data_IF_811683689981
#
_entry.id   IF_811683689981
#
_cell.length_a   1.000
_cell.length_b   1.000
_cell.length_c   1.000
_cell.angle_alpha   90.00
_cell.angle_beta   90.00
_cell.angle_gamma   90.00
#
_symmetry.space_group_name_H-M   'P 1'
#
loop_
_entity.id
_entity.type
_entity.pdbx_description
1 polymer ?
#
# COMPACT_ATOMS: atom_id res chain seq x y z
N UNK A 1 14.27 -74.79 48.84
CA UNK A 1 14.40 -73.16 48.29
C UNK A 1 13.54 -73.13 47.32
N UNK A 2 12.41 -72.45 47.36
CA UNK A 2 11.12 -72.39 45.98
C UNK A 2 10.61 -70.99 46.21
N UNK A 3 10.89 -70.45 45.45
CA UNK A 3 10.03 -68.68 45.30
C UNK A 3 8.73 -68.92 44.85
N UNK A 4 7.89 -68.62 45.35
CA UNK A 4 6.67 -68.45 44.76
C UNK A 4 6.21 -66.84 43.97
N UNK A 5 5.93 -66.63 42.98
CA UNK A 5 6.14 -65.71 42.15
C UNK A 5 4.57 -65.21 42.52
N UNK A 6 4.10 -63.86 43.00
CA UNK A 6 3.25 -63.41 42.97
C UNK A 6 2.78 -62.60 42.01
N UNK A 7 1.95 -62.85 40.87
CA UNK A 7 1.76 -62.32 39.67
C UNK A 7 0.65 -61.52 40.34
N UNK A 8 0.63 -60.15 40.94
CA UNK A 8 -0.70 -59.66 41.03
C UNK A 8 -1.30 -59.16 39.89
N UNK A 9 -1.82 -59.38 39.28
CA UNK A 9 -2.73 -58.24 38.03
C UNK A 9 -3.42 -57.46 38.69
N UNK A 10 -3.11 -56.07 38.43
CA UNK A 10 -3.70 -54.86 39.23
C UNK A 10 -4.64 -54.26 38.29
N UNK A 11 -5.85 -54.87 38.17
CA UNK A 11 -6.79 -53.74 37.40
C UNK A 11 -7.10 -52.60 37.86
N UNK A 12 -6.11 -51.69 36.73
CA UNK A 12 -6.81 -49.97 36.93
C UNK A 12 -8.42 -49.76 36.79
N UNK A 13 -8.96 -48.68 37.68
CA UNK A 13 -10.69 -48.86 37.89
C UNK A 13 -10.50 -48.23 36.63
N UNK A 14 -10.99 -48.96 35.64
CA UNK A 14 -11.25 -48.42 33.92
C UNK A 14 -12.55 -47.21 34.50
N UNK A 15 -13.02 -46.98 35.22
CA UNK A 15 -14.41 -46.00 35.30
C UNK A 15 -14.22 -44.73 35.15
N UNK A 16 -12.71 -43.95 35.51
CA UNK A 16 -12.21 -42.85 35.42
C UNK A 16 -11.44 -42.35 33.78
N UNK A 17 -11.64 -42.99 33.02
CA UNK A 17 -11.24 -42.72 31.52
C UNK A 17 -12.56 -42.38 30.82
N UNK A 18 -13.46 -42.73 30.81
CA UNK A 18 -14.78 -42.52 30.21
C UNK A 18 -15.65 -40.94 30.39
N UNK A 19 -15.14 -40.41 31.08
CA UNK A 19 -15.17 -38.65 31.09
C UNK A 19 -14.75 -37.56 30.29
N UNK A 20 -13.55 -37.96 29.82
CA UNK A 20 -12.95 -37.38 28.85
C UNK A 20 -13.12 -37.07 27.79
N UNK A 21 -13.38 -38.25 27.17
CA UNK A 21 -13.57 -38.71 25.67
C UNK A 21 -14.42 -37.89 24.50
N UNK A 22 -14.97 -37.12 24.99
CA UNK A 22 -15.59 -36.32 24.21
C UNK A 22 -16.07 -34.89 24.36
N UNK A 23 -15.33 -33.50 24.13
CA UNK A 23 -15.34 -32.22 24.20
C UNK A 23 -16.69 -32.14 23.13
N UNK A 24 -17.46 -31.44 23.71
CA UNK A 24 -18.77 -31.28 23.26
C UNK A 24 -18.48 -30.25 21.81
N UNK A 25 -18.93 -30.54 20.68
CA UNK A 25 -19.11 -30.12 19.52
C UNK A 25 -19.91 -29.01 19.84
N UNK A 26 -19.35 -27.94 18.53
CA UNK A 26 -20.04 -26.94 18.33
C UNK A 26 -21.58 -26.67 18.06
N UNK A 27 -21.91 -28.03 17.48
CA UNK A 27 -23.16 -28.92 17.36
C UNK A 27 -24.12 -28.57 18.44
N UNK A 28 -23.91 -29.61 19.54
CA UNK A 28 -24.18 -29.64 20.81
C UNK A 28 -24.42 -28.60 21.54
N UNK A 29 -24.48 -27.57 21.29
CA UNK A 29 -24.86 -26.60 21.74
C UNK A 29 -25.27 -25.46 20.55
N UNK A 30 -26.38 -26.28 19.90
CA UNK A 30 -27.25 -25.80 19.25
C UNK A 30 -26.76 -24.23 18.25
N UNK A 31 -25.66 -24.08 18.11
CA UNK A 31 -25.09 -22.92 17.40
C UNK A 31 -25.20 -23.50 16.04
N UNK A 32 -26.19 -22.58 15.01
CA UNK A 32 -25.99 -23.18 13.65
C UNK A 32 -24.26 -22.29 12.81
N UNK A 33 -23.85 -22.56 12.44
CA UNK A 33 -22.98 -21.70 11.30
C UNK A 33 -23.21 -20.61 11.21
N UNK A 34 -22.61 -19.63 11.76
CA UNK A 34 -22.06 -18.40 11.25
C UNK A 34 -21.85 -18.41 9.98
N UNK A 35 -23.27 -18.00 9.03
CA UNK A 35 -21.96 -17.85 7.31
C UNK A 35 -21.69 -16.19 7.85
N UNK A 36 -20.69 -15.96 8.08
CA UNK A 36 -20.00 -14.59 7.64
C UNK A 36 -20.15 -14.47 6.22
N UNK A 37 -20.15 -13.09 5.85
CA UNK A 37 -20.36 -12.96 4.47
C UNK A 37 -19.10 -12.78 3.97
N UNK A 38 -19.09 -13.08 2.69
CA UNK A 38 -17.84 -13.47 1.89
C UNK A 38 -16.57 -12.04 2.63
N UNK A 39 -15.86 -12.55 2.85
CA UNK A 39 -14.86 -10.71 3.05
C UNK A 39 -14.33 -11.08 1.90
N UNK A 40 -14.48 -10.17 1.24
CA UNK A 40 -14.14 -9.68 0.06
C UNK A 40 -12.68 -9.01 0.23
N UNK A 41 -11.37 -9.74 0.06
CA UNK A 41 -10.10 -8.57 0.27
C UNK A 41 -10.17 -7.77 -0.50
N UNK A 42 -9.74 -6.28 0.16
CA UNK A 42 -9.44 -5.06 -0.16
C UNK A 42 -8.13 -5.41 -1.70
N UNK A 43 -8.42 -4.76 -3.02
CA UNK A 43 -7.56 -4.31 -3.92
C UNK A 43 -6.38 -4.54 -3.32
N UNK A 44 -5.78 -5.43 -3.64
CA UNK A 44 -4.17 -5.20 -3.24
C UNK A 44 -3.58 -3.99 -4.06
N UNK A 45 -2.86 -3.12 -3.58
CA UNK A 45 -2.36 -2.04 -3.95
C UNK A 45 -1.19 -2.77 -5.13
N UNK A 46 -1.79 -1.74 -6.28
CA UNK A 46 -0.16 -1.53 -7.51
C UNK A 46 1.11 -1.47 -7.50
N UNK A 47 1.40 -1.68 -5.74
CA UNK A 47 2.63 -2.45 -5.55
C UNK A 47 3.58 -3.07 -6.31
N UNK A 48 3.07 -4.50 -6.23
CA UNK A 48 3.68 -5.34 -7.44
C UNK A 48 4.36 -4.41 -8.98
N UNK A 49 2.99 -4.04 -9.11
CA UNK A 49 3.23 -3.22 -11.20
C UNK A 49 4.09 -2.34 -10.96
N UNK A 50 4.30 -1.49 -9.72
CA UNK A 50 5.75 -0.70 -9.57
C UNK A 50 6.56 -1.02 -9.78
N UNK A 51 6.75 -2.43 -8.64
CA UNK A 51 7.89 -2.97 -8.55
C UNK A 51 8.57 -3.74 -9.82
N UNK A 52 7.50 -4.14 -10.79
CA UNK A 52 8.02 -4.88 -12.21
C UNK A 52 8.80 -3.66 -12.89
N UNK A 53 8.08 -2.57 -12.46
CA UNK A 53 8.46 -1.45 -13.91
C UNK A 53 10.09 -0.87 -13.42
N UNK A 54 10.44 -0.85 -12.14
CA UNK A 54 12.11 -0.70 -12.13
C UNK A 54 12.82 -1.37 -12.67
N UNK A 55 12.37 -2.94 -13.04
CA UNK A 55 13.31 -3.96 -14.03
C UNK A 55 13.41 -2.96 -15.16
N UNK A 56 12.68 -2.80 -16.17
CA UNK A 56 13.14 -1.71 -17.14
C UNK A 56 13.89 -0.30 -17.39
N UNK A 57 15.15 0.15 -18.04
CA UNK A 57 15.87 0.48 -17.82
C UNK A 57 15.22 1.54 -18.47
N UNK A 58 14.71 2.19 -19.79
CA UNK A 58 14.17 3.30 -19.98
C UNK A 58 13.50 4.08 -18.97
N UNK A 59 11.95 3.11 -18.48
CA UNK A 59 11.25 3.21 -17.09
C UNK A 59 12.18 4.05 -15.97
N UNK A 60 13.55 3.39 -15.37
CA UNK A 60 13.98 3.72 -14.06
C UNK A 60 15.24 5.08 -14.05
N UNK A 61 15.54 4.92 -15.76
CA UNK A 61 15.94 6.42 -16.30
C UNK A 61 14.86 7.30 -16.06
N UNK A 62 13.85 7.11 -16.62
CA UNK A 62 12.71 8.35 -16.52
C UNK A 62 12.15 8.68 -15.25
N UNK A 63 12.62 7.96 -14.42
CA UNK A 63 11.90 7.77 -12.72
C UNK A 63 12.77 8.72 -12.13
N UNK A 64 14.21 8.42 -12.62
CA UNK A 64 15.09 8.87 -11.63
C UNK A 64 15.42 10.73 -11.95
N UNK A 65 15.08 11.05 -13.09
CA UNK A 65 15.55 12.51 -13.75
C UNK A 65 14.41 13.02 -12.70
N UNK A 66 15.14 14.40 -12.31
CA UNK A 66 14.71 15.30 -11.51
C UNK A 66 14.21 16.16 -12.18
N UNK A 67 13.42 17.13 -12.45
CA UNK A 67 12.92 18.61 -12.75
C UNK A 67 12.79 20.06 -12.64
N UNK A 68 13.17 20.88 -12.31
CA UNK A 68 13.30 21.89 -11.64
C UNK A 68 11.86 22.56 -11.82
N UNK A 69 11.21 23.78 -11.80
CA UNK A 69 10.49 24.52 -12.40
C UNK A 69 10.00 25.54 -11.83
N UNK A 70 10.09 26.56 -13.40
CA UNK A 70 9.92 27.71 -12.82
C UNK A 70 8.47 28.39 -13.60
N UNK A 71 7.99 28.85 -12.51
CA UNK A 71 7.06 29.48 -12.15
C UNK A 71 6.70 31.36 -12.54
N UNK A 72 5.92 31.44 -13.94
CA UNK A 72 6.08 33.04 -14.05
C UNK A 72 4.51 33.21 -13.58
N UNK A 73 4.13 34.24 -12.86
CA UNK A 73 2.89 34.88 -12.35
C UNK A 73 2.45 36.32 -12.21
N UNK A 74 1.82 37.03 -12.58
CA UNK A 74 1.92 38.76 -12.27
C UNK A 74 3.28 39.60 -12.29
N UNK A 75 3.95 38.90 -13.66
CA UNK A 75 5.07 39.54 -13.60
C UNK A 75 6.50 39.00 -13.06
N UNK A 76 6.32 38.66 -12.02
CA UNK A 76 7.35 37.59 -10.83
C UNK A 76 7.88 36.00 -11.27
N UNK A 77 8.74 36.16 -11.43
CA UNK A 77 9.83 34.76 -11.95
C UNK A 77 10.07 34.29 -10.78
N UNK A 78 9.34 32.64 -10.50
CA UNK A 78 9.65 32.26 -9.29
C UNK A 78 10.59 30.72 -9.59
N UNK A 79 11.53 30.39 -9.12
CA UNK A 79 12.08 28.69 -9.59
C UNK A 79 11.73 27.39 -7.98
N UNK A 80 11.50 26.87 -8.55
CA UNK A 80 10.43 25.76 -7.31
C UNK A 80 11.76 24.37 -7.79
N UNK A 81 11.81 23.48 -6.40
CA UNK A 81 12.62 22.12 -6.83
C UNK A 81 11.68 21.21 -7.52
N UNK A 82 10.50 21.57 -7.48
CA UNK A 82 9.42 20.45 -7.96
C UNK A 82 8.05 20.97 -8.63
N UNK A 83 7.15 20.55 -8.64
CA UNK A 83 5.79 20.97 -9.26
C UNK A 83 4.86 21.18 -7.82
N UNK A 84 5.19 20.00 -7.29
CA UNK A 84 4.39 19.59 -6.19
C UNK A 84 4.95 20.76 -5.05
N UNK A 85 6.06 21.37 -4.96
CA UNK A 85 6.50 22.40 -4.43
C UNK A 85 6.25 23.74 -4.24
N UNK A 86 5.96 23.57 -6.13
CA UNK A 86 5.18 25.52 -6.49
C UNK A 86 3.93 25.31 -6.09
N UNK A 87 3.18 24.29 -6.20
CA UNK A 87 1.73 24.23 -5.94
C UNK A 87 1.61 24.58 -4.51
N UNK A 88 2.45 24.43 -3.78
CA UNK A 88 2.89 24.03 -2.21
C UNK A 88 2.43 25.29 -1.58
N UNK A 89 3.65 26.09 -2.57
CA UNK A 89 4.29 27.34 -2.08
C UNK A 89 3.02 28.45 -2.34
N UNK A 90 2.39 28.14 -4.01
CA UNK A 90 1.69 29.13 -4.10
C UNK A 90 0.12 29.12 -3.63
N UNK A 91 -0.06 28.05 -2.87
CA UNK A 91 -1.54 27.21 -2.52
C UNK A 91 -2.26 27.11 -3.74
N UNK A 92 -1.45 26.26 -4.51
CA UNK A 92 -2.52 25.93 -5.49
C UNK A 92 -3.46 24.96 -5.14
N UNK A 93 -4.65 23.82 -5.86
CA UNK A 93 -5.23 22.97 -5.35
C UNK A 93 -4.01 21.82 -5.78
N UNK A 94 -3.72 21.22 -4.66
CA UNK A 94 -3.29 19.85 -4.45
C UNK A 94 -3.31 18.94 -5.77
N UNK A 95 -4.61 18.25 -4.98
CA UNK A 95 -5.22 17.26 -6.08
C UNK A 95 -4.63 16.95 -7.45
N UNK A 96 -4.63 18.35 -8.14
CA UNK A 96 -4.69 18.21 -8.97
C UNK A 96 -2.64 18.07 -10.07
N UNK A 97 -2.05 18.25 -8.98
CA UNK A 97 -0.48 18.74 -9.48
C UNK A 97 0.08 17.10 -10.32
N UNK A 98 -0.56 16.20 -10.43
CA UNK A 98 -0.28 14.65 -10.60
C UNK A 98 0.01 15.15 -12.00
N UNK A 99 -1.22 15.33 -12.31
CA UNK A 99 -1.94 15.40 -14.23
C UNK A 99 -0.80 16.43 -14.57
N UNK A 100 -0.85 17.73 -13.61
CA UNK A 100 -0.26 18.54 -14.15
C UNK A 100 1.11 18.42 -14.33
N UNK A 101 1.86 17.54 -13.62
CA UNK A 101 3.23 17.16 -13.98
C UNK A 101 3.27 16.17 -15.47
N UNK A 102 2.08 15.61 -15.13
CA UNK A 102 2.36 14.63 -16.35
C UNK A 102 2.75 15.36 -17.88
N UNK A 103 1.44 16.57 -17.89
CA UNK A 103 1.23 17.40 -18.65
C UNK A 103 2.42 18.22 -19.40
N UNK A 104 2.80 18.95 -18.30
CA UNK A 104 4.12 19.80 -18.36
C UNK A 104 5.64 18.80 -18.66
N UNK A 105 5.84 17.49 -18.50
CA UNK A 105 6.32 17.00 -18.83
C UNK A 105 6.79 16.31 -20.47
N UNK A 106 5.38 16.42 -20.95
CA UNK A 106 5.07 15.86 -22.52
C UNK A 106 5.21 17.18 -23.18
N UNK A 107 4.49 18.63 -23.04
CA UNK A 107 4.72 19.84 -23.24
C UNK A 107 5.80 20.70 -23.06
N UNK A 108 6.47 20.14 -21.90
CA UNK A 108 7.84 21.40 -21.78
C UNK A 108 7.13 22.60 -20.57
N UNK A 109 5.78 23.01 -21.36
CA UNK A 109 5.57 24.21 -20.73
C UNK A 109 3.75 24.20 -20.49
N UNK A 110 3.55 24.37 -19.67
CA UNK A 110 2.03 24.26 -19.17
C UNK A 110 1.49 25.65 -18.40
N UNK A 111 0.15 26.03 -18.49
CA UNK A 111 -0.54 27.00 -17.61
C UNK A 111 -1.45 26.24 -16.97
N UNK A 112 -1.40 27.18 -15.38
CA UNK A 112 -2.28 26.55 -14.64
C UNK A 112 -3.43 27.84 -14.62
N UNK A 113 -4.31 27.58 -14.07
CA UNK A 113 -5.85 28.70 -13.90
C UNK A 113 -6.14 28.26 -12.69
N UNK A 114 -6.19 29.41 -12.05
CA UNK A 114 -6.75 29.26 -10.80
C UNK A 114 -7.27 30.29 -10.19
N UNK A 115 -8.70 30.65 -9.69
CA UNK A 115 -9.39 31.77 -9.71
C UNK A 115 -8.88 32.91 -9.88
N UNK A 116 -8.93 33.21 -11.21
CA UNK A 116 -9.11 34.35 -12.36
C UNK A 116 -7.28 34.80 -12.31
N UNK A 117 -6.49 34.02 -11.79
CA UNK A 117 -5.01 34.35 -11.83
C UNK A 117 -4.18 32.58 -12.78
N UNK A 118 -3.28 33.43 -13.95
CA UNK A 118 -2.82 32.38 -14.61
C UNK A 118 -1.47 31.49 -13.88
N UNK A 119 -1.10 30.78 -14.40
CA UNK A 119 0.53 30.25 -13.66
C UNK A 119 1.16 29.61 -14.93
N UNK A 120 2.29 30.59 -15.87
CA UNK A 120 3.07 29.85 -16.04
C UNK A 120 4.11 29.09 -16.20
N UNK A 121 4.21 27.87 -15.71
CA UNK A 121 5.05 26.77 -15.45
C UNK A 121 5.60 26.37 -16.85
N UNK A 122 7.14 26.46 -16.43
CA UNK A 122 8.29 25.72 -17.30
C UNK A 122 9.62 24.86 -16.83
N UNK A 123 9.56 23.63 -17.96
CA UNK A 123 10.62 23.47 -17.20
C UNK A 123 11.98 24.01 -16.83
N UNK A 124 13.05 23.27 -16.41
CA UNK A 124 14.52 24.18 -16.37
C UNK A 124 15.00 22.82 -16.96
N UNK A 125 15.10 23.19 -18.46
CA UNK A 125 16.04 22.14 -19.21
C UNK A 125 17.49 22.38 -19.03
N UNK A 126 18.24 22.09 -18.06
CA UNK A 126 19.53 22.57 -17.40
C UNK A 126 20.49 22.03 -16.48
N UNK A 127 19.86 20.54 -16.18
CA UNK A 127 20.84 19.38 -15.31
C UNK A 127 20.70 18.31 -15.95
N UNK A 128 21.84 18.28 -16.79
CA UNK A 128 22.91 16.57 -16.93
C UNK A 128 23.50 16.61 -15.76
N UNK A 129 22.79 15.48 -14.86
CA UNK A 129 23.86 14.95 -14.20
C UNK A 129 24.79 13.74 -14.76
#
# INVERSE_FOLDING_TARGET
MSRKTLTAKVAAPAVMAAAWERFPTRSDFGLEPIKFPAFQMPKLGNAAGVSRSWANEKVRAARIVKHAVVVTHNGETQTFKSVADAFRSLRLEFSKHIRFRLALKSSGKETFEQGGKMYSFSLVTGVSA
#
